data_IF_264775393519
#
_entry.id   IF_264775393519
#
_cell.length_a   1.000
_cell.length_b   1.000
_cell.length_c   1.000
_cell.angle_alpha   90.00
_cell.angle_beta   90.00
_cell.angle_gamma   90.00
#
_symmetry.space_group_name_H-M   'P 1'
#
loop_
_entity.id
_entity.type
_entity.pdbx_description
1 polymer ?
#
# COMPACT_ATOMS: atom_id res chain seq x y z
N UNK A 1 14.86 9.35 -9.29
CA UNK A 1 14.37 7.51 -9.70
C UNK A 1 14.26 7.28 -8.43
N UNK A 2 12.72 6.54 -8.12
CA UNK A 2 12.18 5.63 -7.41
C UNK A 2 13.05 5.22 -7.05
N UNK A 3 12.99 4.96 -5.67
CA UNK A 3 14.46 3.70 -5.00
C UNK A 3 13.90 3.61 -3.34
N UNK A 4 13.19 4.39 -3.18
CA UNK A 4 12.87 4.25 -1.74
C UNK A 4 11.48 3.87 -1.58
N UNK A 5 10.89 3.02 -0.96
CA UNK A 5 9.80 2.35 -0.83
C UNK A 5 9.67 2.12 0.55
N UNK A 6 8.38 2.54 1.15
CA UNK A 6 8.05 2.21 2.46
C UNK A 6 6.36 1.57 2.30
N UNK A 7 5.75 0.23 2.94
CA UNK A 7 4.63 0.20 2.58
C UNK A 7 3.93 -0.27 3.98
N UNK A 8 3.18 0.31 3.67
CA UNK A 8 2.11 0.55 4.21
C UNK A 8 0.63 -0.63 4.52
N UNK A 9 1.30 -1.80 5.64
CA UNK A 9 0.25 -3.16 5.78
C UNK A 9 -0.12 -3.52 6.70
N UNK A 10 -1.59 -4.23 6.70
CA UNK A 10 -1.61 -5.53 8.47
C UNK A 10 -0.77 -6.44 7.95
N UNK A 11 0.03 -6.84 6.63
CA UNK A 11 1.28 -8.00 6.90
C UNK A 11 2.56 -7.77 6.35
N UNK A 12 3.17 -7.27 7.56
CA UNK A 12 4.28 -6.60 6.79
C UNK A 12 5.38 -7.42 6.77
N UNK A 13 5.18 -8.91 7.37
CA UNK A 13 5.69 -10.03 7.39
C UNK A 13 6.23 -10.84 6.17
N UNK A 14 5.52 -10.56 5.13
CA UNK A 14 5.00 -11.49 3.85
C UNK A 14 6.30 -10.77 2.94
N UNK A 15 6.17 -8.89 3.24
CA UNK A 15 7.24 -8.49 2.32
C UNK A 15 8.70 -8.77 3.03
N UNK A 16 8.53 -9.00 3.95
CA UNK A 16 10.46 -9.69 4.09
C UNK A 16 10.84 -10.62 4.01
N UNK A 17 10.24 -11.71 3.62
CA UNK A 17 10.23 -12.78 2.65
C UNK A 17 10.76 -12.77 1.01
N UNK A 18 10.30 -11.41 0.50
CA UNK A 18 10.49 -11.13 -0.71
C UNK A 18 11.71 -10.69 -1.03
N UNK A 19 12.37 -10.21 -0.36
CA UNK A 19 13.80 -9.56 -0.08
C UNK A 19 14.68 -10.73 0.02
N UNK A 20 14.27 -11.70 0.17
CA UNK A 20 15.22 -12.93 0.16
C UNK A 20 15.51 -13.95 -0.88
N UNK A 21 14.41 -13.83 -1.96
CA UNK A 21 14.26 -14.84 -2.95
C UNK A 21 14.30 -13.73 -4.16
N UNK A 22 14.82 -14.30 -5.33
CA UNK A 22 14.78 -13.97 -6.73
C UNK A 22 15.81 -12.30 -7.03
N UNK A 23 14.92 -11.65 -7.82
CA UNK A 23 15.60 -10.93 -8.53
C UNK A 23 15.61 -9.53 -7.35
N UNK A 24 15.03 -9.38 -6.38
CA UNK A 24 14.28 -8.35 -5.53
C UNK A 24 15.70 -8.78 -4.67
N UNK A 25 15.77 -9.71 -4.21
CA UNK A 25 16.90 -9.83 -3.66
C UNK A 25 18.12 -9.49 -4.08
N UNK A 26 18.47 -9.77 -4.99
CA UNK A 26 19.87 -9.29 -5.92
C UNK A 26 19.74 -7.75 -5.82
N UNK A 27 18.53 -7.19 -6.03
CA UNK A 27 18.49 -6.08 -6.42
C UNK A 27 18.94 -4.89 -4.93
N UNK A 28 17.75 -5.60 -3.80
CA UNK A 28 18.35 -5.25 -2.32
C UNK A 28 19.65 -4.95 -1.93
N UNK A 29 20.40 -6.56 -2.48
CA UNK A 29 21.62 -6.59 -1.88
C UNK A 29 22.66 -5.81 -2.59
N UNK A 30 22.53 -5.26 -3.80
CA UNK A 30 23.02 -4.59 -5.01
C UNK A 30 22.64 -2.88 -4.45
N UNK A 31 21.85 -2.68 -3.43
CA UNK A 31 21.46 -1.22 -2.80
C UNK A 31 20.67 -0.76 -4.07
N UNK A 32 20.28 -1.44 -4.85
CA UNK A 32 19.61 -0.40 -6.03
C UNK A 32 18.52 0.32 -5.34
N UNK A 33 17.71 -0.40 -4.47
CA UNK A 33 16.41 0.23 -3.56
C UNK A 33 16.05 0.33 -2.31
N UNK A 34 15.57 0.87 -1.40
CA UNK A 34 15.10 0.73 -0.25
C UNK A 34 13.70 0.49 -0.02
N UNK A 35 13.30 -0.69 1.22
CA UNK A 35 12.21 -1.43 1.13
C UNK A 35 11.79 -1.52 2.79
N UNK A 36 11.13 -0.47 3.24
CA UNK A 36 10.66 -0.59 4.81
C UNK A 36 9.14 -0.85 4.64
N UNK A 37 8.73 -1.06 6.12
CA UNK A 37 7.21 -1.54 6.26
C UNK A 37 6.69 -1.02 7.14
N UNK A 38 5.60 -0.73 7.44
CA UNK A 38 4.69 -0.26 8.45
C UNK A 38 3.48 -0.93 8.75
N UNK A 39 3.76 -1.37 9.84
CA UNK A 39 2.27 -2.51 10.36
C UNK A 39 1.58 -1.24 10.90
N UNK A 40 0.08 -1.17 9.93
CA UNK A 40 -1.04 -0.60 10.47
C UNK A 40 -1.40 -0.63 11.91
N UNK A 41 -1.58 -2.00 12.27
CA UNK A 41 -1.92 -2.59 13.62
C UNK A 41 -0.99 -1.72 14.41
N UNK A 42 -0.23 -1.32 14.57
CA UNK A 42 0.56 -0.72 15.67
C UNK A 42 -0.11 1.43 16.09
N UNK A 43 -0.81 1.29 14.42
CA UNK A 43 -1.31 2.46 15.36
C UNK A 43 -3.34 2.51 15.48
N UNK A 44 -3.48 1.35 15.33
CA UNK A 44 -4.88 0.59 15.96
C UNK A 44 -5.48 1.90 16.94
N UNK A 45 -6.60 1.71 16.99
CA UNK A 45 -7.36 2.47 18.09
C UNK A 45 -7.84 1.56 19.30
N UNK A 46 -7.71 2.09 20.16
CA UNK A 46 -8.42 0.51 21.56
C UNK A 46 -6.95 -0.54 22.07
N UNK A 47 -7.28 -1.13 22.88
CA UNK A 47 -7.01 -1.85 23.25
C UNK A 47 -6.68 -3.34 22.60
N UNK A 48 -7.77 -3.38 21.59
CA UNK A 48 -7.33 -4.17 20.47
C UNK A 48 -6.51 -4.50 19.22
N UNK A 49 -6.60 -2.68 19.42
CA UNK A 49 -6.01 -2.03 18.28
C UNK A 49 -7.01 -2.17 16.65
N UNK A 50 -7.82 -1.72 16.99
CA UNK A 50 -9.00 -1.76 15.71
C UNK A 50 -8.44 -1.12 14.81
N UNK A 51 -8.28 -1.40 13.29
CA UNK A 51 -7.97 -0.96 12.72
C UNK A 51 -9.24 -0.65 11.00
N UNK A 52 -10.16 -0.84 11.42
CA UNK A 52 -11.42 -1.42 10.23
C UNK A 52 -13.05 -1.10 11.38
N UNK A 53 -13.78 -0.52 10.26
CA UNK A 53 -14.94 0.27 10.56
C UNK A 53 -16.00 0.12 9.36
N UNK A 54 -17.03 0.64 9.47
CA UNK A 54 -18.36 0.25 8.60
C UNK A 54 -18.01 1.33 8.07
N UNK A 55 -18.32 1.48 6.39
CA UNK A 55 -18.03 2.45 5.45
C UNK A 55 -18.87 3.77 6.29
N UNK A 56 -18.63 4.75 5.80
CA UNK A 56 -18.63 6.45 6.01
C UNK A 56 -20.26 6.38 5.02
N UNK A 57 -21.24 6.31 5.53
CA UNK A 57 -22.33 6.64 4.82
C UNK A 57 -23.36 5.61 4.74
N UNK A 58 -22.61 4.18 5.17
CA UNK A 58 -23.38 3.43 5.18
C UNK A 58 -22.86 2.61 3.95
N UNK A 59 -23.50 0.99 3.69
CA UNK A 59 -23.07 0.30 3.03
C UNK A 59 -22.79 -0.85 3.73
N UNK A 60 -22.86 -2.37 2.75
CA UNK A 60 -22.28 -3.41 3.30
C UNK A 60 -20.31 -3.13 3.64
N UNK A 61 -20.09 -4.63 4.73
CA UNK A 61 -18.74 -4.74 4.53
C UNK A 61 -18.16 -3.31 5.49
N UNK A 62 -16.84 -3.68 5.29
CA UNK A 62 -15.73 -3.30 6.63
C UNK A 62 -14.75 -2.19 5.42
N UNK A 63 -14.47 -1.11 6.03
CA UNK A 63 -13.24 -0.46 5.36
C UNK A 63 -12.20 -0.31 6.60
N UNK A 64 -10.93 0.39 6.26
CA UNK A 64 -9.69 0.75 7.17
C UNK A 64 -9.83 2.02 7.31
N UNK A 65 -10.18 1.74 8.90
CA UNK A 65 -10.25 3.24 9.69
C UNK A 65 -8.71 4.50 9.22
N UNK A 66 -9.93 5.62 9.20
CA UNK A 66 -9.05 6.57 8.48
C UNK A 66 -7.61 6.64 9.36
N UNK A 67 -7.75 6.86 11.19
CA UNK A 67 -7.05 7.36 12.15
C UNK A 67 -5.72 6.33 12.29
N UNK A 68 -5.98 5.36 11.93
CA UNK A 68 -4.97 4.33 11.99
C UNK A 68 -3.42 4.89 10.90
N UNK A 69 -4.74 4.96 9.78
CA UNK A 69 -3.90 4.75 8.59
C UNK A 69 -3.44 6.05 8.55
N UNK A 70 -4.05 7.40 8.65
CA UNK A 70 -3.34 8.76 8.97
C UNK A 70 -2.52 8.82 9.46
N UNK A 71 -2.18 8.34 10.60
CA UNK A 71 -1.44 8.34 11.68
C UNK A 71 -0.07 7.29 10.97
N UNK A 72 -0.26 6.38 10.22
CA UNK A 72 0.80 5.69 9.50
C UNK A 72 1.76 6.17 8.54
N UNK A 73 0.61 6.99 7.45
CA UNK A 73 1.34 7.53 6.49
C UNK A 73 2.23 8.62 6.95
N UNK A 74 1.22 9.26 7.53
CA UNK A 74 1.78 10.78 8.21
C UNK A 74 3.36 10.81 9.19
N UNK A 75 3.46 9.47 9.66
CA UNK A 75 4.98 9.33 10.43
C UNK A 75 5.98 9.40 9.46
N UNK A 76 4.84 8.19 8.22
CA UNK A 76 6.33 8.02 7.40
C UNK A 76 6.52 8.73 6.48
N UNK A 77 7.26 10.01 5.62
CA UNK A 77 6.73 10.78 5.03
C UNK A 77 7.71 10.05 4.09
N UNK A 78 7.11 10.41 2.61
CA UNK A 78 7.80 9.95 1.40
C UNK A 78 7.40 11.28 0.63
N UNK A 79 7.97 11.31 -1.01
CA UNK A 79 7.51 12.38 -1.48
C UNK A 79 6.03 12.12 -2.03
N UNK A 80 5.53 10.53 -2.44
CA UNK A 80 4.42 10.55 -2.97
C UNK A 80 3.54 9.11 -2.07
N UNK A 81 2.62 9.32 -1.87
CA UNK A 81 1.33 8.08 -1.30
C UNK A 81 0.83 7.47 -2.32
N UNK A 82 0.76 6.52 -2.42
CA UNK A 82 0.61 5.78 -3.64
C UNK A 82 -0.67 4.32 -3.45
N UNK A 83 -1.89 4.63 -3.58
CA UNK A 83 -2.76 3.35 -2.80
C UNK A 83 -3.12 2.28 -3.58
N UNK A 84 -3.29 1.68 -3.66
CA UNK A 84 -3.63 0.25 -4.39
C UNK A 84 -5.32 -0.30 -3.90
N UNK A 85 -5.46 0.12 -5.43
CA UNK A 85 -7.25 0.14 -5.31
C UNK A 85 -7.53 -0.55 -6.55
N UNK A 86 -8.38 -1.57 -6.84
CA UNK A 86 -8.96 -2.06 -7.69
C UNK A 86 -9.19 -0.99 -8.85
N UNK A 87 -9.61 0.31 -8.29
CA UNK A 87 -10.84 1.42 -9.05
C UNK A 87 -10.03 2.26 -9.13
N UNK A 88 -8.39 2.25 -9.24
CA UNK A 88 -7.11 3.14 -9.60
C UNK A 88 -6.90 3.60 -10.83
N UNK A 89 -6.00 4.23 -11.49
CA UNK A 89 -4.91 3.60 -12.55
C UNK A 89 -4.44 2.85 -12.85
N UNK A 90 -4.86 2.42 -14.06
CA UNK A 90 -3.29 1.02 -14.14
C UNK A 90 -2.44 0.99 -14.50
N UNK A 91 -1.64 0.45 -13.95
CA UNK A 91 -0.49 0.32 -13.84
C UNK A 91 0.32 0.21 -14.99
N UNK A 92 1.13 1.09 -16.08
CA UNK A 92 1.45 0.82 -17.38
C UNK A 92 3.02 1.43 -17.59
N UNK A 93 4.12 1.25 -18.79
CA UNK A 93 5.33 2.26 -18.31
C UNK A 93 4.72 3.39 -18.56
N UNK A 94 4.23 4.58 -19.33
CA UNK A 94 3.64 5.81 -18.94
C UNK A 94 3.78 6.05 -17.76
N UNK A 95 2.99 5.36 -16.95
CA UNK A 95 2.83 5.72 -15.61
C UNK A 95 4.13 5.69 -14.79
N UNK A 96 4.70 4.17 -14.94
CA UNK A 96 5.98 4.20 -14.15
C UNK A 96 6.88 4.94 -14.64
N UNK A 97 7.25 5.93 -15.83
CA UNK A 97 7.83 6.91 -16.32
C UNK A 97 7.55 7.98 -15.16
N UNK A 98 6.48 8.00 -15.23
CA UNK A 98 6.23 9.38 -14.18
C UNK A 98 6.46 9.07 -12.60
N UNK A 99 6.11 8.04 -12.25
CA UNK A 99 6.75 7.82 -10.73
C UNK A 99 8.24 7.67 -10.65
N UNK A 100 9.12 7.91 -11.78
CA UNK A 100 10.31 7.45 -11.35
C UNK A 100 11.16 9.23 -11.52
N UNK A 101 10.12 10.43 -11.52
CA UNK A 101 10.28 11.63 -11.54
C UNK A 101 10.28 11.83 -10.12
N UNK A 102 9.64 10.82 -8.71
CA UNK A 102 10.03 10.60 -7.44
C UNK A 102 10.98 10.03 -6.79
N UNK A 103 11.69 10.35 -5.91
CA UNK A 103 12.47 9.65 -5.19
C UNK A 103 12.20 8.87 -4.41
N UNK A 104 10.69 9.32 -3.48
CA UNK A 104 10.46 7.88 -2.61
C UNK A 104 9.19 7.82 -2.56
N UNK A 105 8.61 6.71 -2.12
CA UNK A 105 7.14 6.43 -2.07
C UNK A 105 6.22 5.58 -0.95
N UNK A 106 5.23 6.01 -0.27
CA UNK A 106 4.60 4.88 0.54
C UNK A 106 3.76 4.10 -0.50
N UNK A 107 3.60 2.94 -0.44
CA UNK A 107 2.71 1.86 -0.94
C UNK A 107 1.40 1.55 0.28
N UNK A 108 0.47 2.08 0.26
CA UNK A 108 -0.77 1.60 1.07
C UNK A 108 -1.25 0.50 0.29
N UNK A 109 -1.05 -0.66 0.95
CA UNK A 109 -2.07 -1.97 0.82
C UNK A 109 -3.36 -2.36 1.41
N UNK A 110 -4.64 -1.93 0.81
CA UNK A 110 -6.02 -2.51 0.84
C UNK A 110 -6.00 -3.46 1.80
N UNK A 111 -7.30 -3.69 2.38
CA UNK A 111 -7.59 -4.64 3.10
C UNK A 111 -9.65 -4.64 2.82
N UNK A 112 -10.32 -5.52 3.33
CA UNK A 112 -11.63 -5.21 3.34
C UNK A 112 -12.18 -4.86 2.32
N UNK A 113 -13.34 -3.87 2.09
CA UNK A 113 -13.91 -3.12 1.20
C UNK A 113 -12.65 -2.14 0.78
N UNK A 114 -11.90 -1.77 1.31
CA UNK A 114 -11.03 -0.74 0.74
C UNK A 114 -10.78 0.08 1.55
N UNK A 115 -10.83 1.07 0.77
CA UNK A 115 -10.62 2.40 1.71
C UNK A 115 -11.60 3.48 1.75
N UNK A 116 -11.86 4.48 3.03
CA UNK A 116 -12.70 5.57 3.18
C UNK A 116 -12.11 6.81 2.22
N UNK A 117 -13.07 7.18 1.45
CA UNK A 117 -13.32 8.08 0.32
C UNK A 117 -12.41 9.18 1.29
N UNK A 118 -12.59 9.66 2.48
CA UNK A 118 -11.93 10.69 2.75
C UNK A 118 -10.78 10.53 2.99
N UNK A 119 -9.46 9.39 3.21
CA UNK A 119 -8.57 9.10 3.39
C UNK A 119 -8.03 9.11 2.55
N UNK A 120 -8.61 9.15 0.75
CA UNK A 120 -8.20 9.06 -0.51
C UNK A 120 -7.78 10.55 -0.28
N UNK A 121 -9.08 11.43 -0.21
CA UNK A 121 -8.67 13.17 -0.51
C UNK A 121 -7.65 13.20 0.34
N UNK A 122 -6.87 13.00 1.45
CA UNK A 122 -5.96 13.66 2.17
C UNK A 122 -5.09 13.21 2.03
N UNK A 123 -4.85 12.30 1.18
CA UNK A 123 -3.53 11.59 1.22
C UNK A 123 -3.09 10.88 0.08
N UNK A 124 -4.28 10.89 -0.84
CA UNK A 124 -3.85 10.07 -2.10
C UNK A 124 -3.03 11.26 -3.28
N UNK A 125 -1.53 10.79 -3.47
CA UNK A 125 -0.83 11.22 -4.84
C UNK A 125 -1.70 10.58 -5.78
N UNK A 126 -1.48 9.17 -5.98
CA UNK A 126 -1.95 8.40 -7.14
C UNK A 126 -2.82 6.78 -6.56
N UNK A 127 -3.76 6.67 -7.15
CA UNK A 127 -4.72 5.67 -7.25
C UNK A 127 -4.26 4.70 -7.97
N UNK A 128 -3.84 3.54 -8.04
CA UNK A 128 -3.12 2.63 -8.72
C UNK A 128 -3.42 1.17 -9.30
N UNK A 129 -3.85 0.88 -9.83
CA UNK A 129 -4.02 -0.79 -10.02
C UNK A 129 -3.62 -1.82 -11.12
N UNK A 130 -3.67 -2.95 -10.24
CA UNK A 130 -2.29 -3.77 -10.85
C UNK A 130 -2.90 -4.56 -12.16
N UNK A 131 -4.38 -4.47 -11.83
CA UNK A 131 -5.39 -5.24 -12.99
C UNK A 131 -6.74 -4.92 -12.70
N UNK A 132 -7.56 -5.89 -13.56
CA UNK A 132 -8.47 -5.73 -13.70
C UNK A 132 -9.48 -6.55 -12.81
N UNK A 133 -8.88 -7.43 -11.87
CA UNK A 133 -9.64 -8.12 -10.87
C UNK A 133 -9.06 -7.61 -9.44
N UNK A 134 -9.86 -7.43 -8.86
CA UNK A 134 -10.25 -7.52 -7.67
C UNK A 134 -9.55 -8.47 -6.55
N UNK A 135 -8.47 -8.12 -6.11
CA UNK A 135 -7.45 -9.52 -4.97
C UNK A 135 -7.25 -8.90 -3.71
N UNK A 136 -6.83 -9.56 -3.05
CA UNK A 136 -6.74 -9.13 -1.39
C UNK A 136 -5.27 -8.56 -1.47
N UNK A 137 -4.51 -7.85 -0.53
CA UNK A 137 -3.46 -7.17 -0.60
C UNK A 137 -2.10 -8.68 -0.54
N UNK A 138 -2.34 -9.05 -0.12
CA UNK A 138 -1.47 -11.19 -0.30
C UNK A 138 -1.32 -11.14 -1.99
N UNK A 139 -2.57 -10.92 -2.84
CA UNK A 139 -2.41 -11.52 -4.06
C UNK A 139 -1.80 -10.35 -4.92
N UNK A 140 -1.75 -8.88 -4.52
CA UNK A 140 -1.02 -7.71 -5.31
C UNK A 140 0.36 -7.80 -5.08
N UNK A 141 1.12 -9.26 -4.16
CA UNK A 141 2.40 -9.27 -3.89
C UNK A 141 2.71 -10.22 -4.46
N UNK A 142 1.74 -10.84 -5.33
CA UNK A 142 2.06 -12.55 -5.98
C UNK A 142 2.33 -12.13 -7.53
N UNK A 143 2.88 -12.88 -8.16
CA UNK A 143 3.86 -12.50 -9.38
C UNK A 143 1.89 -13.40 -10.51
N UNK A 144 1.72 -14.01 -9.86
CA UNK A 144 0.48 -14.47 -10.41
C UNK A 144 -1.08 -13.81 -9.58
N UNK A 145 -1.60 -13.40 -9.84
CA UNK A 145 -2.83 -13.24 -8.56
C UNK A 145 -3.51 -14.22 -8.80
N UNK A 146 -4.25 -14.59 -10.08
CA UNK A 146 -5.00 -15.44 -10.02
C UNK A 146 -4.86 -16.35 -11.59
N UNK A 147 -5.17 -17.95 -11.40
CA UNK A 147 -5.48 -18.57 -12.56
C UNK A 147 -7.10 -18.77 -12.48
#
# INVERSE_FOLDING_TARGET
MLSNFNIVTLFPEIFKNWLDIGILSSGFEKKLFELTTTNLRDFGTGNYKQVDDAPYGGGPGMVLMIEPMDKAITQSKKDINIFLTPNGQQLNENLIEELHTYNSANIICGRYEGFDQRLLELHSDYEISIGQTVVSCLLYTSPSPRD
#
